data_IF_690075126620
#
_entry.id   IF_690075126620
#
_cell.length_a   1.000
_cell.length_b   1.000
_cell.length_c   1.000
_cell.angle_alpha   90.00
_cell.angle_beta   90.00
_cell.angle_gamma   90.00
#
_symmetry.space_group_name_H-M   'P 1'
#
loop_
_entity.id
_entity.type
_entity.pdbx_description
1 polymer ?
#
# COMPACT_ATOMS: atom_id res chain seq x y z
N UNK A 1 9.48 3.09 -20.65
CA UNK A 1 10.78 2.47 -20.94
C UNK A 1 11.57 1.97 -19.16
N UNK A 2 11.15 0.66 -18.84
CA UNK A 2 11.45 0.31 -17.89
C UNK A 2 12.57 -0.34 -16.63
N UNK A 3 12.82 0.51 -15.74
CA UNK A 3 14.20 -0.36 -15.35
C UNK A 3 13.73 -1.00 -14.45
N UNK A 4 13.61 -2.51 -14.73
CA UNK A 4 12.85 -3.54 -14.77
C UNK A 4 13.93 -4.37 -13.29
N UNK A 5 13.55 -5.45 -13.00
CA UNK A 5 13.95 -6.27 -11.08
C UNK A 5 13.95 -5.13 -10.38
N UNK A 6 13.52 -5.63 -9.39
CA UNK A 6 14.14 -5.91 -7.94
C UNK A 6 12.92 -6.14 -6.91
N UNK A 7 13.28 -7.63 -6.23
CA UNK A 7 11.69 -7.56 -4.77
C UNK A 7 12.29 -6.76 -3.72
N UNK A 8 10.98 -7.18 -2.50
CA UNK A 8 10.38 -8.53 -2.31
C UNK A 8 8.79 -7.97 -1.55
N UNK A 9 7.92 -8.13 -1.00
CA UNK A 9 7.83 -8.76 0.15
C UNK A 9 8.37 -7.98 1.76
N UNK A 10 8.07 -8.14 2.55
CA UNK A 10 6.83 -8.57 3.50
C UNK A 10 5.68 -7.61 3.83
N UNK A 11 4.62 -6.75 3.42
CA UNK A 11 3.51 -6.65 3.74
C UNK A 11 2.76 -7.87 4.14
N UNK A 12 1.69 -7.53 5.02
CA UNK A 12 0.65 -8.41 5.62
C UNK A 12 0.23 -9.57 4.82
N UNK A 13 0.73 -10.66 5.22
CA UNK A 13 0.29 -11.76 4.32
C UNK A 13 0.95 -12.14 3.08
N UNK A 14 1.93 -12.49 3.03
CA UNK A 14 2.25 -13.25 1.72
C UNK A 14 1.88 -13.23 0.41
N UNK A 15 2.18 -12.22 -0.03
CA UNK A 15 2.99 -11.97 -1.42
C UNK A 15 3.16 -10.38 -2.19
N UNK A 16 4.33 -10.38 -2.95
CA UNK A 16 4.92 -9.06 -2.46
C UNK A 16 6.00 -9.16 -3.84
N UNK A 17 5.77 -9.07 -5.39
CA UNK A 17 6.10 -9.42 -6.40
C UNK A 17 7.15 -8.37 -6.57
N UNK A 18 7.88 -7.86 -7.78
CA UNK A 18 8.17 -6.81 -8.15
C UNK A 18 7.94 -6.71 -10.12
N UNK A 19 7.11 -5.83 -10.29
CA UNK A 19 6.77 -5.54 -10.91
C UNK A 19 6.64 -4.13 -12.58
N UNK A 20 7.97 -4.62 -12.27
CA UNK A 20 8.51 -3.38 -13.19
C UNK A 20 8.54 -3.16 -14.69
N UNK A 21 8.62 -4.09 -14.85
CA UNK A 21 8.01 -4.52 -16.54
C UNK A 21 6.88 -6.25 -16.54
N UNK A 22 6.01 -6.16 -15.75
CA UNK A 22 5.02 -6.85 -15.45
C UNK A 22 3.53 -6.30 -15.85
N UNK A 23 2.55 -6.82 -16.58
CA UNK A 23 1.60 -6.52 -16.86
C UNK A 23 0.49 -7.10 -15.25
N UNK A 24 -0.41 -6.63 -15.49
CA UNK A 24 -1.83 -6.72 -14.12
C UNK A 24 -1.87 -8.23 -14.25
N UNK A 25 -2.19 -9.08 -15.38
CA UNK A 25 -2.30 -10.57 -15.30
C UNK A 25 -1.52 -10.82 -14.75
N UNK A 26 0.04 -10.82 -15.40
CA UNK A 26 1.50 -11.88 -15.26
C UNK A 26 1.34 -11.09 -13.30
N UNK A 27 1.23 -10.18 -12.92
CA UNK A 27 1.07 -9.55 -11.88
C UNK A 27 0.32 -10.71 -10.85
N UNK A 28 -0.93 -10.92 -11.31
CA UNK A 28 -1.90 -11.55 -10.71
C UNK A 28 -1.34 -13.17 -10.42
N UNK A 29 -0.73 -13.86 -12.09
CA UNK A 29 -0.08 -14.87 -11.90
C UNK A 29 0.85 -14.80 -11.15
N UNK A 30 1.62 -14.22 -10.65
CA UNK A 30 2.97 -13.99 -9.68
C UNK A 30 2.37 -14.04 -8.14
N UNK A 31 1.06 -13.23 -7.89
CA UNK A 31 0.81 -13.38 -6.69
C UNK A 31 -0.01 -14.77 -6.21
N UNK A 32 -0.09 -15.96 -7.32
CA UNK A 32 -1.04 -17.16 -7.46
C UNK A 32 0.07 -18.03 -7.32
N UNK A 33 1.23 -18.23 -7.79
CA UNK A 33 2.51 -18.89 -7.74
C UNK A 33 3.38 -19.16 -6.52
N UNK A 34 3.10 -17.87 -5.66
CA UNK A 34 3.61 -17.42 -4.41
C UNK A 34 2.42 -18.12 -3.77
N UNK A 35 1.34 -18.16 -3.12
CA UNK A 35 0.82 -18.34 -2.64
C UNK A 35 0.47 -20.48 -2.81
N UNK A 36 0.67 -20.58 -3.58
CA UNK A 36 1.05 -21.99 -4.05
C UNK A 36 2.47 -22.32 -3.53
N UNK A 37 2.89 -21.30 -3.24
CA UNK A 37 4.80 -21.98 -2.54
C UNK A 37 5.53 -22.35 -3.25
N UNK A 38 5.38 -21.90 -5.26
CA UNK A 38 6.11 -22.25 -5.92
C UNK A 38 7.50 -21.44 -6.12
N UNK A 39 7.69 -20.69 -5.65
CA UNK A 39 8.61 -19.74 -5.63
C UNK A 39 9.78 -19.32 -4.22
N UNK A 40 11.00 -19.62 -4.27
CA UNK A 40 12.03 -19.42 -3.24
C UNK A 40 11.50 -17.80 -3.00
N UNK A 41 12.00 -17.44 -1.57
CA UNK A 41 12.05 -15.88 -1.32
C UNK A 41 13.45 -16.05 -0.59
N UNK A 42 14.57 -15.08 -0.57
CA UNK A 42 16.07 -14.84 -0.45
C UNK A 42 16.69 -13.76 -0.61
N UNK A 43 16.85 -13.02 1.13
CA UNK A 43 17.49 -12.40 1.10
C UNK A 43 16.88 -10.82 1.44
N UNK A 44 15.41 -11.14 0.66
CA UNK A 44 14.55 -9.74 0.69
C UNK A 44 14.47 -9.90 -1.17
N UNK A 45 14.79 -10.75 -1.89
CA UNK A 45 14.58 -11.04 -3.20
C UNK A 45 13.77 -12.40 -4.04
N UNK A 46 13.10 -12.10 -4.69
CA UNK A 46 12.69 -13.26 -5.63
C UNK A 46 13.70 -13.75 -6.93
N UNK A 47 13.74 -15.09 -7.49
CA UNK A 47 14.78 -15.27 -8.34
C UNK A 47 13.78 -14.63 -9.37
N UNK A 48 13.52 -14.02 -10.72
CA UNK A 48 13.36 -13.46 -11.39
C UNK A 48 13.56 -14.19 -12.73
N UNK A 49 14.51 -15.06 -12.80
CA UNK A 49 15.06 -15.57 -14.26
C UNK A 49 14.08 -17.12 -13.62
N UNK A 50 13.52 -17.36 -12.68
CA UNK A 50 12.93 -18.63 -12.39
C UNK A 50 11.26 -18.55 -12.80
N UNK A 51 10.78 -17.09 -12.45
CA UNK A 51 9.53 -17.13 -12.78
C UNK A 51 9.46 -16.36 -13.93
N UNK A 52 10.05 -16.59 -15.04
CA UNK A 52 10.18 -15.77 -16.33
C UNK A 52 10.92 -16.50 -17.12
N UNK A 53 10.82 -17.87 -16.91
CA UNK A 53 11.75 -18.75 -17.82
C UNK A 53 11.13 -19.55 -19.18
N UNK A 54 9.77 -18.84 -19.18
CA UNK A 54 9.00 -19.31 -20.39
C UNK A 54 8.69 -17.55 -21.38
N UNK A 55 9.25 -17.04 -20.38
CA UNK A 55 9.55 -15.50 -21.39
C UNK A 55 10.72 -15.25 -22.68
N UNK A 56 10.52 -14.14 -23.41
CA UNK A 56 11.57 -13.91 -24.41
C UNK A 56 13.02 -13.83 -23.83
N UNK A 57 13.95 -14.86 -24.81
CA UNK A 57 15.42 -14.58 -23.95
C UNK A 57 16.02 -13.44 -23.84
N UNK A 58 15.36 -12.47 -24.62
CA UNK A 58 15.94 -10.70 -24.32
C UNK A 58 15.54 -10.05 -23.21
N UNK A 59 14.45 -10.72 -22.65
CA UNK A 59 13.96 -10.04 -21.04
C UNK A 59 15.22 -10.86 -20.24
N UNK A 60 15.25 -11.79 -19.99
CA UNK A 60 16.63 -12.51 -19.96
C UNK A 60 17.70 -12.07 -19.77
N UNK A 61 17.93 -11.45 -20.88
CA UNK A 61 19.36 -11.05 -21.21
C UNK A 61 19.44 -9.55 -20.34
N UNK A 62 18.14 -8.53 -20.58
CA UNK A 62 18.06 -7.59 -19.84
C UNK A 62 17.84 -7.73 -18.37
N UNK A 63 17.79 -8.82 -17.73
CA UNK A 63 17.99 -9.13 -16.49
C UNK A 63 19.02 -9.44 -16.06
N UNK A 64 19.57 -9.85 -16.61
CA UNK A 64 21.58 -10.39 -16.63
C UNK A 64 22.41 -9.24 -16.53
N UNK A 65 21.77 -7.82 -17.63
CA UNK A 65 22.41 -6.94 -18.20
C UNK A 65 21.84 -5.91 -16.52
N UNK A 66 21.21 -5.99 -16.20
CA UNK A 66 21.10 -4.70 -14.46
C UNK A 66 21.54 -5.76 -13.59
N UNK A 67 21.48 -7.14 -13.63
CA UNK A 67 22.56 -7.78 -12.45
C UNK A 67 23.72 -7.60 -12.51
N UNK A 68 24.11 -6.96 -13.36
CA UNK A 68 25.87 -6.34 -13.40
C UNK A 68 26.05 -5.16 -13.52
N UNK A 69 24.78 -4.40 -12.65
CA UNK A 69 25.34 -2.57 -12.87
C UNK A 69 25.81 -2.68 -11.39
N UNK A 70 26.76 -1.87 -10.92
CA UNK A 70 27.55 -1.35 -10.07
C UNK A 70 26.51 -1.12 -8.66
N UNK A 71 25.54 0.25 -9.16
CA UNK A 71 24.57 1.24 -8.49
C UNK A 71 23.56 0.46 -8.24
N UNK A 72 22.76 -0.33 -9.01
CA UNK A 72 22.29 -1.26 -8.97
C UNK A 72 22.65 -2.46 -7.80
N UNK A 73 23.86 -3.15 -7.63
CA UNK A 73 24.16 -3.91 -6.41
C UNK A 73 24.08 -3.19 -5.46
N UNK A 74 24.49 -2.07 -5.61
CA UNK A 74 25.35 -1.12 -4.32
C UNK A 74 23.61 -0.81 -3.50
N UNK A 75 22.17 -0.32 -4.55
CA UNK A 75 21.09 -0.35 -4.15
C UNK A 75 20.21 -1.47 -3.72
N UNK A 76 21.02 -2.48 -4.04
CA UNK A 76 20.15 -4.12 -4.00
C UNK A 76 20.87 -3.89 -2.24
N UNK A 77 21.95 -4.20 -2.07
CA UNK A 77 23.10 -4.62 -0.65
C UNK A 77 22.50 -3.34 0.15
N UNK A 78 21.91 -2.18 0.27
CA UNK A 78 21.33 -1.75 1.13
C UNK A 78 19.60 -2.51 1.37
N UNK A 79 19.21 -2.51 0.44
CA UNK A 79 17.85 -2.93 0.79
C UNK A 79 17.58 -4.20 1.31
N UNK A 80 18.47 -5.12 1.10
CA UNK A 80 18.96 -6.50 1.73
C UNK A 80 19.15 -5.89 2.93
N UNK A 81 20.46 -5.54 3.59
CA UNK A 81 20.34 -5.50 4.86
C UNK A 81 19.22 -4.21 5.89
N UNK A 82 18.62 -3.72 5.53
CA UNK A 82 17.08 -2.67 5.84
C UNK A 82 16.20 -4.27 5.73
N UNK A 83 16.11 -5.31 4.61
CA UNK A 83 14.94 -6.66 5.18
C UNK A 83 15.74 -7.11 6.46
N UNK A 84 17.11 -7.31 5.91
CA UNK A 84 17.60 -7.97 7.06
C UNK A 84 17.33 -7.48 8.96
N UNK A 85 17.53 -6.37 8.72
CA UNK A 85 17.50 -5.95 10.30
C UNK A 85 15.84 -5.51 10.71
N UNK A 86 14.71 -5.77 9.52
CA UNK A 86 13.15 -5.84 10.15
C UNK A 86 12.73 -7.52 10.19
N UNK A 87 13.47 -8.19 9.82
CA UNK A 87 13.12 -9.74 9.82
C UNK A 87 13.70 -10.24 11.29
N UNK A 88 15.13 -9.51 11.60
CA UNK A 88 15.85 -9.45 13.01
C UNK A 88 15.02 -8.77 13.97
N UNK A 89 14.48 -8.08 13.79
CA UNK A 89 13.53 -6.98 14.74
C UNK A 89 11.65 -7.79 14.81
N UNK A 90 11.63 -8.72 14.00
CA UNK A 90 10.33 -9.21 13.96
C UNK A 90 10.67 -10.53 14.66
N UNK A 91 11.66 -10.94 15.12
CA UNK A 91 11.79 -12.48 15.42
C UNK A 91 12.27 -11.50 16.94
N UNK A 92 13.15 -10.80 17.02
CA UNK A 92 13.32 -10.26 18.56
C UNK A 92 11.67 -9.90 18.86
N UNK A 93 11.14 -9.23 18.20
CA UNK A 93 9.32 -8.85 19.13
C UNK A 93 8.75 -10.13 19.67
N UNK A 94 9.26 -11.26 18.65
CA UNK A 94 8.63 -12.49 19.42
C UNK A 94 8.85 -12.88 20.56
N UNK A 95 10.11 -13.01 20.44
CA UNK A 95 11.18 -13.51 21.39
C UNK A 95 10.68 -12.63 23.04
N UNK A 96 10.49 -11.06 22.57
CA UNK A 96 10.42 -10.05 23.77
C UNK A 96 8.82 -10.17 24.57
N UNK A 97 7.66 -10.46 23.64
CA UNK A 97 6.21 -11.41 24.08
C UNK A 97 6.39 -11.92 25.20
N UNK A 98 7.18 -13.08 25.10
CA UNK A 98 7.47 -13.96 26.25
C UNK A 98 8.26 -13.25 27.85
N UNK A 99 8.80 -12.30 27.34
CA UNK A 99 8.90 -11.77 28.52
C UNK A 99 7.82 -11.06 29.69
N UNK A 100 8.13 -11.91 31.33
CA UNK A 100 6.82 -11.94 32.24
C UNK A 100 7.33 -10.46 32.74
N UNK A 101 8.37 -10.03 33.05
CA UNK A 101 8.87 -8.92 33.76
C UNK A 101 8.74 -7.66 32.18
N UNK A 102 7.82 -6.64 33.01
CA UNK A 102 7.37 -5.19 32.35
C UNK A 102 8.36 -4.19 31.67
N UNK A 103 9.15 -4.58 33.20
CA UNK A 103 10.44 -3.72 32.57
C UNK A 103 11.34 -4.06 31.67
N UNK A 104 12.01 -5.56 31.83
CA UNK A 104 12.72 -5.98 30.93
C UNK A 104 12.20 -6.14 29.33
N UNK A 105 10.79 -6.59 29.25
CA UNK A 105 9.79 -6.38 28.17
C UNK A 105 9.85 -4.63 27.49
N UNK A 106 9.58 -3.74 28.40
CA UNK A 106 9.76 -2.58 27.55
C UNK A 106 11.19 -2.20 27.13
N UNK A 107 12.42 -2.39 27.60
CA UNK A 107 13.77 -2.22 27.19
C UNK A 107 13.80 -2.63 26.39
N UNK A 108 13.75 -4.34 26.13
CA UNK A 108 13.86 -5.22 24.72
C UNK A 108 12.71 -4.53 23.52
N UNK A 109 11.41 -3.97 23.91
CA UNK A 109 10.94 -3.30 22.86
C UNK A 109 11.67 -2.03 22.42
N UNK A 110 12.13 -1.08 23.42
CA UNK A 110 13.14 -0.12 22.85
C UNK A 110 13.95 -0.33 22.22
N UNK A 111 15.02 -2.07 22.21
CA UNK A 111 15.56 -2.77 21.15
C UNK A 111 15.68 -2.63 19.84
N UNK A 112 14.40 -3.27 20.10
CA UNK A 112 12.99 -3.41 18.71
C UNK A 112 12.82 -2.18 17.44
N UNK A 113 12.39 -0.86 18.24
CA UNK A 113 12.46 0.21 17.95
C UNK A 113 13.92 0.73 17.37
N UNK A 114 14.78 0.41 17.65
CA UNK A 114 16.34 0.77 17.31
C UNK A 114 16.75 0.12 16.18
N UNK A 115 16.58 -1.19 15.54
CA UNK A 115 16.38 -1.92 14.57
C UNK A 115 15.84 -1.48 13.61
N UNK A 116 14.13 -1.20 13.78
CA UNK A 116 13.01 -0.44 12.88
C UNK A 116 13.30 0.72 12.45
N UNK A 117 14.08 0.99 13.46
CA UNK A 117 14.20 3.04 13.17
C UNK A 117 15.53 2.89 11.83
N UNK A 118 16.45 1.80 11.57
CA UNK A 118 17.43 1.76 10.97
C UNK A 118 16.48 1.62 9.37
N UNK A 119 15.35 0.00 9.48
CA UNK A 119 15.68 -0.48 8.31
C UNK A 119 14.65 0.88 8.04
N UNK A 120 13.69 0.98 8.46
CA UNK A 120 12.59 2.18 7.88
C UNK A 120 14.05 3.34 7.65
N UNK A 121 14.52 3.87 7.73
CA UNK A 121 15.48 4.97 7.05
C UNK A 121 16.34 4.51 5.60
N UNK A 122 16.58 3.46 5.84
CA UNK A 122 16.92 2.83 4.22
C UNK A 122 15.71 3.29 3.24
N UNK A 123 14.57 2.16 3.75
CA UNK A 123 13.58 2.49 2.90
C UNK A 123 13.29 3.59 2.75
N UNK A 124 13.28 4.92 3.29
CA UNK A 124 12.56 6.19 3.15
C UNK A 124 14.09 6.72 2.12
N UNK A 125 15.27 6.50 1.99
CA UNK A 125 16.84 7.53 1.35
C UNK A 125 16.51 8.13 0.06
N UNK A 126 16.04 9.17 -0.24
CA UNK A 126 15.97 9.84 -1.59
C UNK A 126 16.83 9.10 -2.32
N UNK A 127 17.87 9.41 -2.43
CA UNK A 127 19.07 9.00 -2.50
C UNK A 127 19.35 7.75 -3.91
N UNK A 128 18.40 6.56 -3.13
CA UNK A 128 18.63 5.30 -3.85
C UNK A 128 17.92 5.22 -5.01
N UNK A 129 17.09 6.02 -5.36
CA UNK A 129 15.58 6.42 -6.12
C UNK A 129 15.47 6.91 -7.59
N UNK A 130 16.43 7.45 -8.19
CA UNK A 130 16.44 8.77 -9.11
C UNK A 130 15.53 7.85 -10.59
N UNK A 131 15.78 6.80 -10.62
CA UNK A 131 15.22 6.19 -11.78
C UNK A 131 14.35 4.64 -12.12
N UNK A 132 13.84 4.49 -10.59
CA UNK A 132 12.98 3.68 -10.06
C UNK A 132 11.44 4.07 -10.87
N UNK A 133 10.85 3.28 -11.36
CA UNK A 133 9.06 3.29 -12.38
C UNK A 133 8.77 3.30 -10.72
N UNK A 134 7.25 3.55 -11.08
CA UNK A 134 6.34 3.67 -10.23
C UNK A 134 6.21 2.57 -9.43
N UNK A 135 5.91 1.38 -10.32
CA UNK A 135 5.69 -0.02 -9.58
C UNK A 135 6.75 -0.19 -8.72
N UNK A 136 8.13 -0.40 -8.62
CA UNK A 136 8.86 -0.35 -7.74
C UNK A 136 8.93 0.37 -6.19
N UNK A 137 8.45 1.77 -6.81
CA UNK A 137 8.61 2.59 -5.97
C UNK A 137 7.09 2.55 -4.92
N UNK A 138 6.03 2.03 -4.86
CA UNK A 138 5.18 1.77 -4.87
C UNK A 138 5.72 0.03 -3.54
N UNK A 139 5.92 -0.96 -4.14
CA UNK A 139 6.86 -2.05 -3.00
C UNK A 139 7.92 -1.79 -2.21
N UNK A 140 8.71 -0.47 -2.40
CA UNK A 140 9.18 0.21 -1.33
C UNK A 140 8.84 0.78 -0.31
N UNK A 141 7.65 1.77 -0.91
CA UNK A 141 6.60 2.57 0.05
C UNK A 141 5.95 1.58 1.25
N UNK A 142 5.24 0.29 0.71
CA UNK A 142 4.57 -0.62 1.63
C UNK A 142 5.83 -1.26 2.45
N UNK A 143 6.46 -1.53 2.27
CA UNK A 143 7.78 -2.07 3.09
C UNK A 143 7.88 -0.36 4.48
N UNK A 144 8.08 0.47 3.71
CA UNK A 144 8.55 1.69 4.86
C UNK A 144 6.99 1.94 5.71
N UNK A 145 6.14 1.72 4.95
CA UNK A 145 4.97 1.57 5.60
C UNK A 145 4.80 0.55 6.43
N UNK A 146 5.21 -0.57 6.27
CA UNK A 146 5.11 -1.96 6.99
C UNK A 146 5.79 -1.70 8.73
N UNK A 147 7.24 -1.24 8.27
CA UNK A 147 7.90 -0.88 9.55
C UNK A 147 7.33 0.02 10.29
N UNK A 148 6.93 1.43 9.81
CA UNK A 148 6.25 2.09 10.68
C UNK A 148 4.98 1.40 11.73
N UNK A 149 4.05 0.92 11.12
CA UNK A 149 2.79 -0.22 11.84
C UNK A 149 3.87 -1.02 12.88
N UNK A 150 5.15 -1.65 12.29
CA UNK A 150 5.77 -2.40 13.04
C UNK A 150 6.34 -1.46 14.91
N UNK A 151 6.79 -0.18 14.32
CA UNK A 151 7.02 0.26 15.14
C UNK A 151 6.06 1.13 16.25
N UNK A 152 4.81 1.30 15.46
CA UNK A 152 3.57 1.83 16.29
C UNK A 152 3.27 0.78 17.35
N UNK A 153 2.87 -0.98 17.01
CA UNK A 153 2.43 -1.15 17.92
C UNK A 153 3.99 -1.80 18.67
N UNK A 154 5.01 -1.51 19.08
CA UNK A 154 5.69 -1.50 19.80
C UNK A 154 5.25 0.31 21.13
N UNK A 155 4.78 0.63 20.38
CA UNK A 155 4.17 1.92 21.77
C UNK A 155 2.98 0.96 22.63
N UNK A 156 2.08 0.59 21.52
CA UNK A 156 0.48 -0.16 22.14
C UNK A 156 1.48 -1.47 23.21
N UNK A 157 2.05 -1.94 22.46
CA UNK A 157 2.41 -2.94 23.30
C UNK A 157 3.37 -2.03 25.17
N UNK A 158 3.78 -1.31 25.17
CA UNK A 158 4.23 -0.52 25.90
C UNK A 158 2.75 0.41 26.78
N UNK A 159 1.71 0.41 26.29
CA UNK A 159 0.30 0.85 26.53
C UNK A 159 0.38 2.31 26.44
N UNK A 160 1.10 2.79 25.22
CA UNK A 160 1.24 4.47 25.20
C UNK A 160 0.29 4.22 23.87
N UNK A 161 -0.84 4.24 24.28
CA UNK A 161 -1.78 4.75 23.45
C UNK A 161 -2.02 6.13 22.65
N UNK A 162 -1.82 7.16 23.45
CA UNK A 162 -1.40 8.61 22.74
C UNK A 162 -0.62 8.54 21.55
N UNK A 163 0.52 8.24 21.85
CA UNK A 163 1.67 8.14 20.66
C UNK A 163 1.39 7.20 19.72
N UNK A 164 0.57 5.77 19.71
CA UNK A 164 -0.05 4.98 19.07
C UNK A 164 -1.41 5.57 18.03
N UNK A 165 -2.28 6.56 18.99
CA UNK A 165 -3.12 7.13 17.67
C UNK A 165 -2.69 8.39 16.95
N UNK A 166 -1.49 9.18 17.34
CA UNK A 166 -0.52 10.44 16.74
C UNK A 166 -0.01 9.31 15.59
N UNK A 167 0.57 8.53 16.13
CA UNK A 167 1.52 7.76 14.81
C UNK A 167 0.85 7.35 13.70
N UNK A 168 -0.65 6.80 13.87
CA UNK A 168 -1.53 6.33 12.82
C UNK A 168 -2.20 7.20 12.72
N UNK A 169 -1.98 8.15 12.69
CA UNK A 169 -3.20 9.78 11.70
C UNK A 169 -2.08 9.81 11.19
N UNK A 170 -0.64 10.10 11.70
CA UNK A 170 0.63 10.49 10.54
C UNK A 170 0.53 9.55 9.58
N UNK A 171 1.55 8.22 9.67
CA UNK A 171 1.34 7.22 8.83
C UNK A 171 -0.16 7.10 7.73
N UNK A 172 -1.46 6.89 8.07
CA UNK A 172 -2.31 7.34 7.00
C UNK A 172 -2.37 8.30 6.24
N UNK A 173 -1.74 9.57 6.68
CA UNK A 173 -1.34 11.12 6.07
C UNK A 173 -0.20 10.87 5.15
N UNK A 174 0.42 9.95 5.50
CA UNK A 174 1.79 9.40 5.00
C UNK A 174 1.84 8.85 4.07
N UNK A 175 0.62 7.53 3.47
CA UNK A 175 0.43 6.77 2.95
C UNK A 175 -0.37 7.83 1.74
N UNK A 176 -1.63 8.26 2.29
CA UNK A 176 -2.20 9.23 1.60
C UNK A 176 -0.79 10.27 0.44
N UNK A 177 -0.21 11.04 0.38
CA UNK A 177 0.99 11.67 0.36
C UNK A 177 2.24 10.90 -0.40
N UNK A 178 2.26 9.92 0.18
CA UNK A 178 3.09 9.25 -0.89
C UNK A 178 2.32 8.24 -2.04
N UNK A 179 0.93 8.07 -1.83
CA UNK A 179 0.02 7.61 -2.82
C UNK A 179 0.30 8.95 -4.38
N UNK A 180 -0.05 9.99 -2.98
CA UNK A 180 -0.71 10.93 -4.53
C UNK A 180 0.55 11.37 -5.23
N UNK A 181 1.37 11.84 -4.33
CA UNK A 181 2.89 11.94 -5.45
C UNK A 181 3.49 10.16 -6.21
N UNK A 182 2.96 9.47 -6.01
CA UNK A 182 3.11 8.20 -7.02
C UNK A 182 2.08 8.39 -8.27
N UNK A 183 1.29 9.01 -8.30
CA UNK A 183 0.30 9.36 -9.30
C UNK A 183 0.66 10.16 -10.32
N UNK A 184 1.06 11.33 -9.84
CA UNK A 184 1.83 12.29 -10.35
C UNK A 184 2.85 12.27 -10.96
N UNK A 185 4.02 11.20 -10.57
CA UNK A 185 5.02 10.05 -11.08
C UNK A 185 4.49 9.33 -12.82
N UNK A 186 3.19 8.83 -12.40
CA UNK A 186 2.82 8.07 -13.10
C UNK A 186 2.91 8.41 -14.88
N UNK A 187 3.58 8.23 -15.85
CA UNK A 187 3.87 8.42 -17.14
C UNK A 187 2.92 7.84 -17.68
N UNK A 188 3.06 6.13 -17.86
CA UNK A 188 2.34 5.97 -18.68
C UNK A 188 1.35 4.92 -18.73
N UNK A 189 0.26 4.43 -19.26
CA UNK A 189 -0.71 3.53 -19.35
C UNK A 189 -0.36 1.82 -18.20
N UNK A 190 0.58 1.79 -18.88
CA UNK A 190 1.23 0.00 -18.44
C UNK A 190 1.05 0.77 -16.48
N UNK A 191 2.09 1.69 -15.97
CA UNK A 191 1.90 1.63 -15.13
C UNK A 191 1.21 2.04 -14.00
N UNK A 192 0.19 2.87 -15.10
CA UNK A 192 -1.59 3.37 -14.12
C UNK A 192 -2.20 1.65 -13.93
N UNK A 193 -1.71 0.42 -15.17
CA UNK A 193 -2.56 -0.55 -14.98
C UNK A 193 -2.11 -1.17 -13.72
N UNK A 194 -0.94 -1.31 -13.61
CA UNK A 194 -0.04 -1.85 -11.75
C UNK A 194 -0.84 -0.82 -10.91
N UNK A 195 -0.75 0.26 -10.74
CA UNK A 195 -0.92 1.51 -10.04
C UNK A 195 -2.83 1.71 -9.44
N UNK A 196 -3.25 1.51 -10.23
CA UNK A 196 -4.69 1.46 -9.95
C UNK A 196 -5.52 0.58 -8.88
N UNK A 197 -5.39 -0.55 -9.42
CA UNK A 197 -5.62 -1.57 -8.61
C UNK A 197 -5.14 -1.70 -7.30
N UNK A 198 -3.81 -1.35 -7.40
CA UNK A 198 -3.07 -1.67 -5.84
C UNK A 198 -3.38 -0.48 -4.96
N UNK A 199 -3.68 0.91 -5.46
CA UNK A 199 -3.58 1.56 -4.37
C UNK A 199 -5.01 2.11 -4.12
N UNK A 200 -6.49 1.46 -5.37
CA UNK A 200 -7.24 1.42 -4.54
C UNK A 200 -7.53 0.58 -3.49
N UNK A 201 -6.85 -0.91 -3.92
CA UNK A 201 -6.75 -1.72 -2.50
C UNK A 201 -6.04 -0.83 -1.48
N UNK A 202 -5.11 -0.24 -0.93
CA UNK A 202 -4.27 0.85 -0.27
C UNK A 202 -5.40 1.56 0.49
N UNK A 203 -7.00 2.13 -0.57
CA UNK A 203 -7.52 2.74 0.15
C UNK A 203 -8.73 2.16 0.71
N UNK A 204 -9.42 1.10 -0.09
CA UNK A 204 -10.55 0.38 0.35
C UNK A 204 -10.37 -0.40 1.75
N UNK A 205 -8.84 -0.81 1.93
CA UNK A 205 -8.58 -2.01 2.37
C UNK A 205 -7.40 -1.49 3.84
N UNK A 206 -6.61 -0.92 3.61
CA UNK A 206 -5.40 -1.07 4.20
C UNK A 206 -5.20 0.37 5.37
N UNK A 207 -5.77 1.58 4.65
CA UNK A 207 -6.27 2.49 5.30
C UNK A 207 -7.39 2.39 6.21
N UNK A 208 -8.44 1.43 5.78
CA UNK A 208 -9.77 1.39 6.64
C UNK A 208 -9.28 0.94 7.57
N UNK A 209 -7.97 -0.47 7.57
CA UNK A 209 -8.07 -1.06 8.79
C UNK A 209 -6.58 -0.05 9.50
N UNK A 210 -6.40 0.63 8.94
CA UNK A 210 -5.26 1.39 9.77
C UNK A 210 -6.57 2.51 10.79
N UNK A 211 -7.60 2.75 10.38
CA UNK A 211 -8.36 3.98 10.60
C UNK A 211 -8.89 2.97 11.61
N UNK A 212 -9.46 1.56 11.64
CA UNK A 212 -10.25 0.68 12.63
C UNK A 212 -9.59 0.82 13.55
N UNK A 213 -8.00 0.69 13.50
CA UNK A 213 -6.96 0.13 14.46
C UNK A 213 -6.72 1.18 15.22
N UNK A 214 -7.05 2.72 14.56
CA UNK A 214 -6.70 3.90 15.31
C UNK A 214 -8.48 4.47 16.11
N UNK A 215 -9.05 3.71 16.15
CA UNK A 215 -10.71 4.30 16.78
C UNK A 215 -10.88 3.00 17.80
N UNK A 216 -10.19 2.29 17.64
CA UNK A 216 -9.47 0.81 18.87
C UNK A 216 -8.73 1.56 19.60
N UNK A 217 -7.62 2.52 19.60
CA UNK A 217 -6.83 2.77 20.42
C UNK A 217 -7.43 3.90 20.85
N UNK A 218 -8.20 4.49 19.98
CA UNK A 218 -8.81 6.02 20.93
C UNK A 218 -10.17 5.42 21.88
N UNK A 219 -11.16 4.54 21.61
CA UNK A 219 -11.54 4.09 22.56
C UNK A 219 -11.07 3.41 24.01
N UNK A 220 -9.99 3.06 23.71
CA UNK A 220 -9.38 2.58 24.89
C UNK A 220 -8.94 3.53 25.59
N UNK A 221 -8.65 4.68 25.11
CA UNK A 221 -8.27 6.01 25.71
C UNK A 221 -9.21 6.17 26.49
N UNK A 222 -10.65 6.63 25.73
CA UNK A 222 -11.53 6.97 26.68
C UNK A 222 -12.41 6.67 27.64
N UNK A 223 -12.29 4.96 28.05
CA UNK A 223 -12.50 4.46 28.91
C UNK A 223 -12.39 4.93 30.65
N UNK A 224 -12.80 4.82 31.17
CA UNK A 224 -12.88 4.96 32.60
C UNK A 224 -11.86 4.10 33.19
N UNK A 225 -11.42 4.28 34.34
CA UNK A 225 -10.42 3.36 34.88
C UNK A 225 -11.21 2.18 35.61
N UNK A 226 -12.33 2.28 36.02
CA UNK A 226 -13.23 1.28 36.24
C UNK A 226 -13.27 0.12 34.85
N UNK A 227 -13.81 0.60 33.82
CA UNK A 227 -13.96 -0.08 32.51
C UNK A 227 -12.67 -0.79 32.28
N UNK A 228 -11.30 -0.16 32.08
CA UNK A 228 -10.56 -0.85 31.65
C UNK A 228 -10.06 -1.94 32.62
N UNK A 229 -9.94 -1.67 34.23
CA UNK A 229 -9.89 -2.96 35.28
C UNK A 229 -11.17 -3.98 34.62
N UNK A 230 -12.17 -3.67 33.92
CA UNK A 230 -13.57 -4.92 34.13
C UNK A 230 -12.63 -5.29 32.75
N UNK A 231 -12.45 -4.62 31.99
CA UNK A 231 -12.03 -5.27 30.70
C UNK A 231 -10.46 -6.47 31.02
N UNK A 232 -9.90 -5.68 31.62
CA UNK A 232 -8.61 -6.62 32.01
C UNK A 232 -8.81 -8.23 33.38
N UNK A 233 -10.05 -8.21 33.74
CA UNK A 233 -10.67 -8.78 34.62
C UNK A 233 -11.38 -9.83 33.83
N UNK A 234 -11.70 -9.60 32.78
CA UNK A 234 -12.98 -10.43 31.82
C UNK A 234 -12.18 -11.75 31.22
N UNK A 235 -12.96 -13.16 31.35
CA UNK A 235 -12.13 -13.99 30.94
C UNK A 235 -12.86 -14.55 29.82
N UNK A 236 -12.41 -14.01 28.52
CA UNK A 236 -12.64 -14.07 26.96
C UNK A 236 -12.73 -15.41 26.83
N UNK A 237 -11.82 -16.39 27.56
CA UNK A 237 -11.49 -17.87 27.08
C UNK A 237 -13.17 -18.74 26.47
N UNK A 238 -13.99 -18.14 27.40
CA UNK A 238 -15.68 -18.50 27.01
C UNK A 238 -16.55 -18.34 25.97
N UNK A 239 -15.62 -17.14 24.57
CA UNK A 239 -16.66 -16.89 23.53
C UNK A 239 -15.96 -18.35 22.83
N UNK A 240 -16.84 -19.16 22.59
CA UNK A 240 -16.77 -19.78 21.03
C UNK A 240 -16.85 -19.31 20.05
N UNK A 241 -15.23 -18.38 19.17
CA UNK A 241 -15.43 -17.61 18.34
C UNK A 241 -15.79 -18.63 17.39
N UNK A 242 -17.32 -18.59 17.11
CA UNK A 242 -17.51 -19.09 15.90
C UNK A 242 -17.33 -18.32 14.83
N UNK A 243 -16.35 -18.40 14.35
CA UNK A 243 -15.64 -17.98 12.98
C UNK A 243 -16.57 -18.39 11.78
N UNK A 244 -17.98 -17.67 11.58
CA UNK A 244 -18.98 -18.09 10.74
C UNK A 244 -18.19 -18.85 9.45
N UNK A 245 -18.52 -19.94 9.47
CA UNK A 245 -18.60 -21.13 8.06
C UNK A 245 -18.55 -20.22 6.82
N UNK A 246 -19.64 -19.26 6.81
CA UNK A 246 -19.79 -18.03 5.84
C UNK A 246 -18.50 -17.39 5.28
N UNK A 247 -17.19 -17.59 6.26
CA UNK A 247 -16.10 -17.70 5.20
C UNK A 247 -16.46 -18.17 3.90
N UNK A 248 -16.73 -17.47 3.51
CA UNK A 248 -17.14 -18.34 1.93
C UNK A 248 -15.70 -18.47 1.69
N UNK A 249 -14.82 -19.52 1.22
CA UNK A 249 -13.65 -19.65 0.69
C UNK A 249 -13.32 -19.11 -0.34
N UNK A 250 -12.28 -17.92 -0.42
CA UNK A 250 -11.76 -17.24 -1.57
C UNK A 250 -11.26 -17.97 -2.41
N UNK A 251 -12.37 -18.16 -3.43
CA UNK A 251 -11.63 -19.43 -5.09
C UNK A 251 -10.60 -18.85 -5.18
N UNK A 252 -9.55 -20.01 -5.37
CA UNK A 252 -8.18 -19.23 -5.77
C UNK A 252 -7.94 -18.29 -7.18
N UNK A 253 -9.37 -18.43 -7.74
CA UNK A 253 -9.28 -18.47 -9.42
C UNK A 253 -10.41 -16.93 -9.12
N UNK A 254 -10.72 -16.52 -8.45
CA UNK A 254 -10.98 -15.63 -8.00
C UNK A 254 -10.06 -13.80 -8.07
N UNK A 255 -10.52 -13.13 -9.62
CA UNK A 255 -9.99 -12.42 -9.93
C UNK A 255 -10.15 -10.79 -9.05
N UNK A 256 -9.17 -10.15 -8.02
CA UNK A 256 -9.62 -9.28 -7.50
C UNK A 256 -10.40 -8.23 -7.71
N UNK A 257 -11.14 -7.60 -6.19
CA UNK A 257 -12.63 -6.83 -7.27
C UNK A 257 -11.65 -5.36 -8.11
N UNK A 258 -10.76 -4.76 -6.98
CA UNK A 258 -10.22 -3.33 -7.89
C UNK A 258 -9.59 -3.68 -8.94
N UNK A 259 -9.35 -5.27 -9.32
CA UNK A 259 -8.93 -5.50 -10.75
C UNK A 259 -10.38 -5.29 -11.59
N UNK A 260 -11.20 -6.22 -11.24
CA UNK A 260 -12.61 -5.72 -12.10
C UNK A 260 -13.31 -4.51 -12.23
N UNK A 261 -12.81 -3.61 -11.02
CA UNK A 261 -13.35 -2.38 -10.90
C UNK A 261 -12.15 -1.46 -11.94
N UNK A 262 -10.87 -1.55 -11.82
CA UNK A 262 -10.39 -1.01 -13.19
C UNK A 262 -10.73 -1.37 -14.35
N UNK A 263 -10.80 -2.15 -14.68
CA UNK A 263 -10.90 -2.93 -15.99
C UNK A 263 -12.64 -1.79 -16.21
N UNK A 264 -13.26 -2.17 -16.06
CA UNK A 264 -14.90 -1.74 -16.37
C UNK A 264 -14.48 -0.36 -16.53
N UNK A 265 -13.68 0.66 -15.36
CA UNK A 265 -13.31 1.91 -15.26
C UNK A 265 -13.01 2.20 -16.62
N UNK A 266 -11.59 1.66 -16.79
CA UNK A 266 -10.62 1.85 -18.15
C UNK A 266 -11.06 1.46 -19.92
N UNK A 267 -12.29 0.70 -19.66
CA UNK A 267 -12.88 0.91 -21.03
C UNK A 267 -14.05 1.95 -21.27
N UNK A 268 -14.28 2.94 -20.16
CA UNK A 268 -14.99 4.24 -20.14
C UNK A 268 -14.48 5.66 -19.56
N UNK A 269 -13.03 5.60 -19.80
CA UNK A 269 -12.24 6.61 -19.01
C UNK A 269 -10.86 6.58 -19.97
N UNK A 270 -10.41 7.80 -20.28
CA UNK A 270 -8.61 7.63 -20.96
C UNK A 270 -8.00 7.79 -19.72
N UNK A 271 -6.81 7.80 -19.46
CA UNK A 271 -5.63 7.59 -18.55
C UNK A 271 -5.52 9.06 -17.58
N UNK A 272 -5.71 10.26 -17.72
CA UNK A 272 -5.94 11.24 -17.05
C UNK A 272 -6.87 11.39 -16.30
N UNK A 273 -7.94 11.29 -16.51
CA UNK A 273 -9.63 10.78 -15.68
C UNK A 273 -9.55 9.70 -15.11
N UNK A 274 -8.80 8.50 -14.72
CA UNK A 274 -8.74 7.25 -13.86
C UNK A 274 -7.49 7.75 -13.30
N UNK A 275 -6.40 8.55 -13.58
CA UNK A 275 -5.74 9.01 -12.65
C UNK A 275 -6.39 10.01 -12.03
N UNK A 276 -7.00 11.00 -12.11
CA UNK A 276 -7.98 12.19 -10.86
C UNK A 276 -8.57 10.97 -10.49
N UNK A 277 -9.67 10.06 -10.60
CA UNK A 277 -10.43 9.36 -10.13
C UNK A 277 -9.73 8.49 -8.75
N UNK A 278 -8.37 8.30 -9.20
CA UNK A 278 -7.44 7.52 -7.96
C UNK A 278 -7.25 8.69 -6.41
N UNK A 279 -6.82 10.26 -7.26
CA UNK A 279 -6.72 10.96 -6.42
C UNK A 279 -7.90 11.42 -5.69
N UNK A 280 -9.11 11.46 -6.29
CA UNK A 280 -9.97 11.84 -5.11
C UNK A 280 -10.74 10.94 -4.41
N UNK A 281 -10.46 9.12 -4.47
CA UNK A 281 -9.90 8.39 -3.77
C UNK A 281 -9.30 8.12 -2.14
N UNK A 282 -7.88 9.01 -2.64
CA UNK A 282 -7.23 9.14 -1.82
C UNK A 282 -7.31 10.61 -0.84
N UNK A 283 -8.18 11.67 -1.35
CA UNK A 283 -8.04 12.89 -0.97
C UNK A 283 -9.73 13.40 -2.13
N UNK A 284 -10.65 13.73 -1.36
CA UNK A 284 -11.53 13.85 -1.69
C UNK A 284 -11.95 15.56 -2.19
N UNK A 285 -11.46 16.22 -1.33
CA UNK A 285 -11.22 17.36 -1.62
C UNK A 285 -10.62 18.02 -2.78
N UNK A 286 -9.51 17.38 -3.55
CA UNK A 286 -9.51 17.73 -5.17
C UNK A 286 -10.39 17.42 -5.71
N UNK A 287 -11.20 17.54 -6.14
CA UNK A 287 -12.88 17.06 -6.67
C UNK A 287 -13.06 18.70 -6.49
N UNK A 288 -12.98 19.52 -5.86
CA UNK A 288 -13.36 20.30 -5.80
C UNK A 288 -13.02 21.52 -6.77
N UNK A 289 -12.23 21.29 -7.38
CA UNK A 289 -11.22 22.29 -8.50
C UNK A 289 -12.17 21.89 -9.71
N UNK A 290 -12.25 20.22 -9.98
CA UNK A 290 -13.12 20.01 -11.37
C UNK A 290 -14.37 20.14 -11.31
N UNK A 291 -15.36 20.19 -10.12
CA UNK A 291 -16.41 20.15 -10.57
C UNK A 291 -17.13 22.18 -10.39
N UNK A 292 -15.89 22.45 -9.65
CA UNK A 292 -15.78 24.14 -10.01
C UNK A 292 -15.93 24.80 -11.55
N UNK A 293 -14.34 23.87 -12.44
CA UNK A 293 -14.27 23.96 -13.52
C UNK A 293 -15.42 23.62 -14.26
N UNK A 294 -15.88 22.62 -14.36
CA UNK A 294 -17.15 21.67 -15.27
C UNK A 294 -18.20 22.05 -15.02
N UNK A 295 -18.69 23.23 -13.96
CA UNK A 295 -19.92 24.36 -13.74
C UNK A 295 -19.64 25.70 -14.11
N UNK A 296 -18.86 26.48 -14.20
CA UNK A 296 -18.25 27.36 -15.04
C UNK A 296 -18.13 26.55 -16.77
N UNK A 297 -17.77 25.64 -17.25
CA UNK A 297 -17.41 25.40 -18.65
C UNK A 297 -19.16 24.63 -19.55
N UNK A 298 -19.55 24.53 -17.97
CA UNK A 298 -21.04 23.97 -18.81
C UNK A 298 -22.30 25.02 -18.72
N UNK A 299 -21.60 26.34 -17.60
CA UNK A 299 -22.65 27.26 -18.31
C UNK A 299 -22.03 28.38 -19.49
N UNK A 300 -20.94 28.38 -20.02
CA UNK A 300 -20.49 29.05 -20.69
C UNK A 300 -20.64 29.05 -22.14
N UNK A 301 -21.00 26.75 -21.95
CA UNK A 301 -21.51 26.22 -22.74
C UNK A 301 -22.97 25.90 -23.23
N UNK A 302 -23.71 26.77 -22.46
CA UNK A 302 -25.23 26.48 -22.57
C UNK A 302 -25.89 25.39 -22.06
N UNK A 303 -25.00 24.48 -21.27
CA UNK A 303 -25.34 23.09 -20.82
C UNK A 303 -25.97 23.60 -19.25
N UNK A 304 -27.56 23.87 -19.31
CA UNK A 304 -28.47 24.35 -18.06
C UNK A 304 -28.19 22.76 -17.35
N UNK A 305 -28.50 21.71 -17.60
CA UNK A 305 -28.66 20.39 -17.14
C UNK A 305 -27.57 20.05 -16.05
N UNK A 306 -26.54 20.51 -16.52
CA UNK A 306 -24.88 20.68 -15.65
C UNK A 306 -24.78 21.92 -14.48
N UNK A 307 -26.17 22.40 -13.75
CA UNK A 307 -26.24 23.09 -12.84
C UNK A 307 -24.89 23.01 -11.21
N UNK A 308 -24.68 24.26 -10.72
CA UNK A 308 -23.60 23.51 -9.69
C UNK A 308 -24.47 22.68 -8.55
N UNK A 309 -25.75 22.36 -8.34
CA UNK A 309 -26.47 21.98 -7.32
C UNK A 309 -25.94 20.48 -7.15
N UNK A 310 -26.51 19.76 -6.57
CA UNK A 310 -25.82 18.03 -6.18
C UNK A 310 -24.24 17.52 -6.93
N UNK A 311 -23.88 17.90 -6.82
CA UNK A 311 -21.83 17.45 -6.94
C UNK A 311 -22.08 16.44 -6.33
N UNK A 312 -22.40 16.69 -4.69
CA UNK A 312 -21.93 15.26 -3.93
C UNK A 312 -22.23 14.32 -3.95
N UNK A 313 -23.71 14.03 -4.98
CA UNK A 313 -24.02 12.59 -5.41
C UNK A 313 -23.58 11.97 -6.95
N UNK A 314 -23.00 13.12 -7.61
CA UNK A 314 -22.08 12.52 -8.67
C UNK A 314 -21.18 11.37 -8.44
N UNK A 315 -20.72 10.23 -9.03
CA UNK A 315 -19.77 9.56 -8.78
C UNK A 315 -18.34 9.83 -9.74
N UNK A 316 -17.69 9.77 -8.77
CA UNK A 316 -16.40 10.02 -8.97
C UNK A 316 -15.52 10.41 -10.22
N UNK A 317 -16.18 8.98 -10.87
CA UNK A 317 -15.44 8.37 -12.24
C UNK A 317 -16.77 9.53 -13.51
N UNK A 318 -17.79 9.97 -12.70
CA UNK A 318 -17.91 10.82 -13.73
C UNK A 318 -17.52 12.51 -13.75
N UNK A 319 -17.53 13.01 -12.50
CA UNK A 319 -16.48 14.08 -12.28
C UNK A 319 -15.60 14.46 -13.23
N UNK A 320 -14.65 13.42 -13.02
CA UNK A 320 -13.20 13.35 -14.02
C UNK A 320 -13.27 13.15 -15.61
N UNK A 321 -14.38 12.31 -15.70
CA UNK A 321 -14.94 12.12 -17.32
C UNK A 321 -14.85 13.89 -17.92
N UNK A 322 -15.79 13.88 -16.90
CA UNK A 322 -16.46 15.59 -17.48
C UNK A 322 -15.67 16.87 -17.60
N UNK A 323 -15.29 17.04 -16.59
CA UNK A 323 -13.59 17.63 -16.44
C UNK A 323 -12.29 17.19 -17.87
N UNK A 324 -12.66 16.33 -17.94
CA UNK A 324 -11.13 15.87 -19.20
C UNK A 324 -12.02 16.48 -20.46
N UNK A 325 -13.54 16.03 -20.41
CA UNK A 325 -14.26 16.56 -22.08
C UNK A 325 -14.42 18.01 -22.21
N UNK A 326 -14.45 18.59 -20.76
CA UNK A 326 -14.17 20.04 -21.18
C UNK A 326 -12.88 20.50 -21.60
N UNK A 327 -11.93 20.01 -20.92
CA UNK A 327 -10.67 20.68 -21.52
C UNK A 327 -10.15 20.04 -22.76
N UNK A 328 -10.83 18.73 -23.09
CA UNK A 328 -10.69 18.80 -24.53
C UNK A 328 -11.60 19.53 -25.58
N UNK A 329 -12.01 19.93 -24.86
CA UNK A 329 -12.93 20.69 -25.99
C UNK A 329 -12.60 23.01 -26.38
N UNK A 330 -11.97 22.62 -25.05
CA UNK A 330 -11.32 24.11 -24.67
C UNK A 330 -9.31 24.13 -24.90
N UNK A 331 -8.98 23.18 -25.67
CA UNK A 331 -7.43 23.31 -25.93
C UNK A 331 -7.29 22.52 -27.89
#
# INVERSE_FOLDING_TARGET
MPLSVLYLIVPSYLAGVALSAVNLHQTLKLREDLKQLRLEVKDGFIDMKQVLKDQGAEILKQIDQVAQDIEFQHHRTILAQAYGHFIEAVNWLRNTLMLTQTTDRNAALVGVEGMLRKAIADYNNPQIYKDICSAGRLRRLECAWAIDQTITLTYELRGAYQVVSDRLSHLQDKIRQDSLTLIDLCQTDDELDFLFPEIARICEHDLAVLNSWQNDVNWKRSLPPSEIKLLQSADFDTSEISVGSDAANPTADSIPPEVLLYEKLKQKSHSASLRDQLKFMLKSDLRQGHESYISQQATASGYKALAPSNWQEIPDFTVANLYWYFKHKTA
#
